data_IF_520794016947
#
_entry.id   IF_520794016947
#
_cell.length_a   1.000
_cell.length_b   1.000
_cell.length_c   1.000
_cell.angle_alpha   90.00
_cell.angle_beta   90.00
_cell.angle_gamma   90.00
#
_symmetry.space_group_name_H-M   'P 1'
#
loop_
_entity.id
_entity.type
_entity.pdbx_description
1 polymer ?
#
# COMPACT_ATOMS: atom_id res chain seq x y z
N UNK A 1 -10.01 10.49 -25.68
CA UNK A 1 -9.06 11.48 -25.88
C UNK A 1 -7.69 10.34 -25.37
N UNK A 2 -6.27 10.33 -25.97
CA UNK A 2 -5.19 9.17 -25.40
C UNK A 2 -4.75 10.43 -24.37
N UNK A 3 -4.42 9.90 -23.24
CA UNK A 3 -3.65 10.88 -22.34
C UNK A 3 -2.57 10.15 -22.64
N UNK A 4 -1.66 11.18 -23.65
CA UNK A 4 -0.08 10.84 -23.64
C UNK A 4 0.81 10.67 -22.64
N UNK A 5 2.13 9.66 -22.89
CA UNK A 5 2.96 9.67 -21.60
C UNK A 5 3.62 10.80 -22.20
N UNK A 6 3.69 11.69 -20.84
CA UNK A 6 4.78 12.71 -20.86
C UNK A 6 6.41 12.34 -20.91
N UNK A 7 6.47 13.47 -21.96
CA UNK A 7 8.12 12.64 -21.65
C UNK A 7 9.16 13.26 -20.67
N UNK A 8 9.64 12.75 -20.23
CA UNK A 8 10.98 13.30 -19.61
C UNK A 8 11.00 14.62 -19.54
N UNK A 9 11.53 15.23 -21.27
CA UNK A 9 11.44 16.58 -21.56
C UNK A 9 10.41 17.42 -21.29
N UNK A 10 9.22 17.06 -21.01
CA UNK A 10 7.86 17.40 -20.85
C UNK A 10 7.53 18.41 -19.40
N UNK A 11 8.17 17.12 -18.59
CA UNK A 11 8.07 17.49 -17.38
C UNK A 11 9.36 18.30 -16.60
N UNK A 12 10.39 18.33 -17.65
CA UNK A 12 11.59 19.35 -17.39
C UNK A 12 11.02 20.92 -17.42
N UNK A 13 10.23 20.63 -18.39
CA UNK A 13 9.91 22.18 -19.39
C UNK A 13 8.82 22.50 -18.20
N UNK A 14 8.32 22.23 -17.99
CA UNK A 14 7.01 23.13 -16.92
C UNK A 14 7.27 23.08 -15.34
N UNK A 15 8.22 23.12 -14.98
CA UNK A 15 8.34 23.39 -13.22
C UNK A 15 8.91 24.49 -13.17
N UNK A 16 8.31 25.83 -13.32
CA UNK A 16 7.66 26.91 -12.47
C UNK A 16 8.27 27.23 -11.06
N UNK A 17 9.35 26.58 -10.79
CA UNK A 17 9.48 26.52 -9.37
C UNK A 17 11.01 28.02 -9.03
N UNK A 18 10.59 28.75 -8.36
CA UNK A 18 12.11 29.57 -8.17
C UNK A 18 13.03 28.71 -7.52
N UNK A 19 13.88 28.90 -7.23
CA UNK A 19 15.07 27.52 -6.67
C UNK A 19 15.05 27.05 -5.38
N UNK A 20 14.72 25.83 -5.22
CA UNK A 20 14.30 25.53 -4.19
C UNK A 20 12.81 25.20 -3.93
N UNK A 21 12.45 25.42 -4.84
CA UNK A 21 10.79 25.30 -4.56
C UNK A 21 10.26 23.65 -5.02
N UNK A 22 9.50 23.60 -4.80
CA UNK A 22 8.42 22.22 -5.27
C UNK A 22 7.85 22.24 -6.42
N UNK A 23 8.38 21.84 -7.37
CA UNK A 23 8.05 21.81 -9.07
C UNK A 23 6.22 21.47 -8.68
N UNK A 24 5.25 22.09 -9.77
CA UNK A 24 4.11 21.43 -9.70
C UNK A 24 3.60 20.66 -10.60
N UNK A 25 4.71 19.55 -10.04
CA UNK A 25 4.34 18.00 -10.92
C UNK A 25 3.74 17.16 -10.27
N UNK A 26 2.64 16.24 -10.69
CA UNK A 26 2.33 14.91 -9.60
C UNK A 26 3.08 13.50 -10.63
N UNK A 27 3.42 13.29 -10.11
CA UNK A 27 4.03 11.71 -10.39
C UNK A 27 3.43 10.61 -9.47
N UNK A 28 3.08 9.47 -10.39
CA UNK A 28 2.40 8.27 -10.16
C UNK A 28 2.96 7.27 -11.30
N UNK A 29 3.05 5.94 -10.12
CA UNK A 29 3.68 4.62 -11.22
C UNK A 29 2.40 3.93 -11.25
N UNK A 30 2.22 3.28 -12.74
CA UNK A 30 1.12 2.21 -13.07
C UNK A 30 1.11 1.67 -14.46
N UNK A 31 0.99 0.10 -14.56
CA UNK A 31 1.69 -0.42 -16.15
C UNK A 31 0.90 0.79 -17.32
N UNK A 32 1.25 0.68 -17.95
CA UNK A 32 0.97 1.50 -19.38
C UNK A 32 -0.24 0.23 -19.75
N UNK A 33 -0.53 -0.87 -20.03
CA UNK A 33 -1.72 -1.16 -20.08
C UNK A 33 -2.84 -1.43 -19.02
N UNK A 34 -3.74 -0.48 -19.06
CA UNK A 34 -4.83 0.21 -18.51
C UNK A 34 -6.01 -1.43 -17.85
N UNK A 35 -5.72 -2.31 -19.05
CA UNK A 35 -6.28 -3.75 -18.64
C UNK A 35 -6.11 -4.03 -17.26
N UNK A 36 -4.73 -3.48 -16.70
CA UNK A 36 -4.41 -4.61 -15.18
C UNK A 36 -4.18 -3.51 -13.98
N UNK A 37 -5.10 -1.59 -14.28
CA UNK A 37 -5.34 -1.48 -13.12
C UNK A 37 -6.43 -1.93 -12.15
N UNK A 38 -6.16 -1.69 -11.21
CA UNK A 38 -7.16 -1.91 -9.99
C UNK A 38 -8.46 -0.82 -10.48
N UNK A 39 -10.08 -1.38 -10.31
CA UNK A 39 -10.52 -0.25 -10.43
C UNK A 39 -10.72 0.90 -10.08
N UNK A 40 -10.31 1.28 -8.28
CA UNK A 40 -9.73 2.17 -7.81
C UNK A 40 -8.89 3.13 -8.05
N UNK A 41 -7.77 2.75 -8.87
CA UNK A 41 -6.66 3.28 -9.57
C UNK A 41 -7.25 4.53 -10.49
N UNK A 42 -8.06 4.56 -10.93
CA UNK A 42 -8.05 5.96 -12.07
C UNK A 42 -9.62 7.08 -11.17
N UNK A 43 -10.20 6.43 -10.33
CA UNK A 43 -10.77 7.20 -9.43
C UNK A 43 -9.84 8.07 -8.47
N UNK A 44 -8.89 7.23 -7.83
CA UNK A 44 -7.71 7.91 -6.94
C UNK A 44 -7.36 8.49 -7.99
N UNK A 45 -6.57 8.74 -9.12
CA UNK A 45 -6.19 9.54 -10.38
C UNK A 45 -7.01 10.66 -10.67
N UNK A 46 -8.17 10.35 -10.65
CA UNK A 46 -9.12 11.57 -11.17
C UNK A 46 -9.17 12.63 -9.87
N UNK A 47 -9.34 12.06 -8.61
CA UNK A 47 -8.87 12.55 -7.83
C UNK A 47 -7.79 13.84 -7.36
N UNK A 48 -6.63 13.37 -8.07
CA UNK A 48 -5.59 14.22 -7.84
C UNK A 48 -5.65 15.39 -9.40
N UNK A 49 -6.21 14.75 -9.98
CA UNK A 49 -6.19 16.05 -11.11
C UNK A 49 -7.26 16.98 -11.09
N UNK A 50 -8.39 16.40 -9.91
CA UNK A 50 -9.40 17.80 -9.25
C UNK A 50 -8.67 18.57 -8.67
N UNK A 51 -7.35 17.96 -7.51
CA UNK A 51 -7.19 18.75 -6.30
C UNK A 51 -5.88 19.39 -7.14
N UNK A 52 -5.55 18.98 -7.76
CA UNK A 52 -3.97 19.87 -9.02
C UNK A 52 -4.13 19.91 -10.36
N UNK A 53 -5.31 20.80 -10.56
CA UNK A 53 -5.52 20.87 -11.90
C UNK A 53 -4.61 21.33 -13.15
N UNK A 54 -4.56 20.69 -14.36
CA UNK A 54 -4.38 20.95 -15.72
C UNK A 54 -4.83 22.83 -16.13
N UNK A 55 -4.30 23.95 -16.40
CA UNK A 55 -2.67 23.45 -16.86
C UNK A 55 -1.44 23.51 -15.53
N UNK A 56 -1.68 24.45 -14.77
CA UNK A 56 -0.96 24.77 -13.54
C UNK A 56 -0.17 23.80 -13.02
N UNK A 57 -1.25 22.19 -12.72
CA UNK A 57 -0.22 20.75 -11.97
C UNK A 57 -0.13 19.99 -13.37
N UNK A 58 1.24 19.45 -13.64
CA UNK A 58 1.76 18.45 -14.43
C UNK A 58 1.48 17.08 -14.02
N UNK A 59 0.99 16.19 -14.98
CA UNK A 59 0.45 14.82 -14.20
C UNK A 59 1.67 13.65 -15.04
N UNK A 60 2.11 13.16 -14.38
CA UNK A 60 2.86 12.02 -14.99
C UNK A 60 2.73 10.48 -14.42
N UNK A 61 2.39 9.61 -15.34
CA UNK A 61 2.54 8.34 -15.14
C UNK A 61 3.52 7.53 -15.69
N UNK A 62 4.36 6.62 -14.71
CA UNK A 62 5.18 6.06 -15.01
C UNK A 62 5.31 4.48 -15.15
N UNK A 63 5.52 3.64 -16.00
CA UNK A 63 5.25 2.46 -16.50
C UNK A 63 6.85 2.08 -16.31
N UNK A 64 6.96 0.31 -16.42
CA UNK A 64 7.97 0.02 -15.79
C UNK A 64 9.49 0.24 -16.84
N UNK A 65 9.19 0.55 -18.07
CA UNK A 65 10.31 1.16 -19.17
C UNK A 65 10.48 2.61 -18.56
N UNK A 66 9.94 3.48 -18.14
CA UNK A 66 10.27 4.59 -17.67
C UNK A 66 10.91 4.91 -16.16
N UNK A 67 10.09 4.15 -15.34
CA UNK A 67 11.21 4.06 -14.15
C UNK A 67 12.16 3.41 -14.37
N UNK A 68 13.12 2.55 -15.29
CA UNK A 68 14.34 2.03 -15.80
C UNK A 68 15.15 3.46 -15.81
N UNK A 69 14.40 4.13 -16.90
CA UNK A 69 15.02 5.51 -17.71
C UNK A 69 15.62 6.18 -16.56
N UNK A 70 14.26 6.33 -15.49
CA UNK A 70 14.63 7.28 -14.42
C UNK A 70 15.95 6.76 -13.87
N UNK A 71 16.01 6.08 -13.28
CA UNK A 71 17.11 5.82 -12.52
C UNK A 71 18.53 5.23 -13.93
N UNK A 72 18.51 4.55 -14.80
CA UNK A 72 19.79 5.20 -15.93
C UNK A 72 20.22 6.70 -15.82
N UNK A 73 19.10 7.23 -15.95
CA UNK A 73 19.76 8.95 -15.91
C UNK A 73 19.51 9.41 -14.43
N UNK A 74 19.22 9.32 -13.50
CA UNK A 74 19.62 9.51 -12.41
C UNK A 74 21.05 9.14 -11.46
N UNK A 75 21.19 7.76 -11.62
CA UNK A 75 21.81 7.07 -11.05
C UNK A 75 22.25 5.85 -11.89
N UNK A 76 23.06 6.00 -12.87
CA UNK A 76 23.87 4.65 -14.13
C UNK A 76 24.50 3.95 -13.48
N UNK A 77 24.99 4.31 -12.20
CA UNK A 77 26.11 3.81 -11.51
C UNK A 77 25.26 2.41 -10.68
N UNK A 78 23.63 2.51 -10.70
CA UNK A 78 22.87 1.41 -9.66
C UNK A 78 21.91 0.65 -10.47
N UNK A 79 22.58 0.96 -12.21
CA UNK A 79 20.87 0.11 -12.42
C UNK A 79 21.09 -1.22 -12.69
N UNK A 80 22.45 -1.67 -12.56
CA UNK A 80 22.74 -3.33 -12.58
C UNK A 80 21.67 -3.57 -10.92
N UNK A 81 22.49 -2.94 -9.98
CA UNK A 81 21.87 -3.34 -8.86
C UNK A 81 19.92 -3.32 -8.71
N UNK A 82 19.39 -2.53 -9.53
CA UNK A 82 18.08 -2.49 -9.64
C UNK A 82 17.33 -3.49 -10.53
N UNK A 83 18.46 -3.55 -11.74
CA UNK A 83 17.80 -4.78 -12.43
C UNK A 83 17.18 -6.13 -11.94
N UNK A 84 18.36 -6.33 -10.89
CA UNK A 84 18.40 -7.45 -9.56
C UNK A 84 17.04 -7.61 -8.43
N UNK A 85 16.45 -6.96 -8.40
CA UNK A 85 15.15 -6.53 -7.37
C UNK A 85 14.46 -7.53 -8.37
N UNK A 86 13.72 -8.63 -7.76
CA UNK A 86 12.51 -9.49 -8.58
C UNK A 86 11.66 -9.19 -8.18
N UNK A 87 11.09 -8.53 -7.28
CA UNK A 87 10.30 -7.86 -6.83
C UNK A 87 9.45 -6.58 -7.54
N UNK A 88 8.64 -6.53 -8.37
CA UNK A 88 8.28 -4.95 -8.99
C UNK A 88 8.45 -3.89 -7.78
N UNK A 89 7.63 -4.09 -7.08
CA UNK A 89 7.53 -3.24 -5.64
C UNK A 89 8.77 -2.54 -5.32
N UNK A 90 9.85 -3.80 -5.49
CA UNK A 90 11.54 -2.84 -4.76
C UNK A 90 11.88 -2.01 -5.65
N UNK A 91 11.64 -2.64 -6.81
CA UNK A 91 12.35 -1.59 -8.32
C UNK A 91 11.08 -0.03 -8.09
N UNK A 92 9.96 -0.24 -8.03
CA UNK A 92 9.03 1.14 -7.58
C UNK A 92 9.77 1.66 -6.66
N UNK A 93 9.86 1.50 -5.31
CA UNK A 93 10.74 1.99 -4.01
C UNK A 93 11.87 2.53 -4.56
N UNK A 94 12.83 1.74 -5.53
CA UNK A 94 13.59 2.44 -5.48
C UNK A 94 14.09 3.91 -6.93
N UNK A 95 12.84 3.80 -7.88
CA UNK A 95 12.80 4.39 -9.11
C UNK A 95 12.29 5.60 -8.43
N UNK A 96 11.42 5.45 -7.53
CA UNK A 96 10.51 7.11 -6.71
C UNK A 96 11.78 7.83 -6.47
N UNK A 97 12.89 7.27 -5.78
CA UNK A 97 14.21 8.46 -5.62
C UNK A 97 15.10 9.04 -6.81
N UNK A 98 14.83 7.91 -8.07
CA UNK A 98 15.45 9.09 -9.00
C UNK A 98 14.76 9.93 -10.00
N UNK A 99 13.29 9.67 -9.87
CA UNK A 99 11.84 10.49 -10.17
C UNK A 99 12.34 11.48 -8.91
N UNK A 100 11.85 11.91 -8.12
CA UNK A 100 12.18 12.73 -7.35
C UNK A 100 13.40 13.41 -7.46
N UNK A 101 14.29 13.41 -7.63
CA UNK A 101 15.85 13.60 -7.80
C UNK A 101 15.52 14.19 -9.10
N UNK A 102 15.02 13.87 -10.31
CA UNK A 102 15.35 14.44 -11.67
C UNK A 102 14.48 15.53 -11.88
N UNK A 103 13.14 15.19 -10.97
CA UNK A 103 11.62 16.45 -11.73
C UNK A 103 11.49 16.90 -10.16
N UNK A 104 11.94 16.64 -8.94
CA UNK A 104 11.25 17.11 -7.93
C UNK A 104 9.88 16.57 -7.73
N UNK A 105 8.93 17.22 -7.62
CA UNK A 105 7.48 17.48 -7.35
C UNK A 105 6.86 16.57 -6.35
N UNK A 106 5.75 15.98 -6.78
CA UNK A 106 4.78 15.13 -5.59
C UNK A 106 4.99 13.83 -5.89
N UNK A 107 5.28 12.70 -5.31
CA UNK A 107 4.93 11.55 -5.53
C UNK A 107 3.98 10.67 -4.90
N UNK A 108 2.63 10.05 -5.65
CA UNK A 108 1.73 9.21 -4.98
C UNK A 108 1.53 8.60 -5.71
N UNK A 109 1.22 7.21 -4.45
CA UNK A 109 1.04 5.62 -5.25
C UNK A 109 -0.42 5.63 -5.82
N UNK A 110 -0.67 5.27 -6.83
CA UNK A 110 -2.15 5.27 -7.75
C UNK A 110 -3.25 4.65 -7.23
N UNK A 111 -3.12 4.34 -5.32
CA UNK A 111 -4.32 3.87 -4.67
C UNK A 111 -4.48 4.85 -3.56
N UNK A 112 -3.96 5.90 -3.34
CA UNK A 112 -4.24 6.37 -2.83
C UNK A 112 -4.67 8.05 -3.21
N UNK A 113 -6.12 8.37 -2.43
CA UNK A 113 -6.99 9.35 -3.19
C UNK A 113 -6.98 10.76 -2.36
N UNK A 114 -6.80 12.19 -3.47
CA UNK A 114 -6.48 13.22 -3.09
C UNK A 114 -7.68 13.64 -1.96
N UNK A 115 -7.12 14.08 -0.61
CA UNK A 115 -7.99 14.61 0.12
C UNK A 115 -8.11 16.30 0.05
N UNK A 116 -6.59 17.21 -0.63
CA UNK A 116 -6.30 18.23 -0.61
C UNK A 116 -5.48 18.59 -1.17
N UNK A 117 -4.97 20.00 -1.85
CA UNK A 117 -3.50 20.60 -2.55
C UNK A 117 -2.97 20.05 -1.49
N UNK A 118 -1.76 19.77 -1.64
CA UNK A 118 -0.43 19.43 -0.78
C UNK A 118 0.37 20.54 -0.65
N UNK A 119 0.51 21.36 -1.71
CA UNK A 119 1.50 22.08 -2.60
C UNK A 119 1.86 23.54 -1.90
N UNK A 120 0.48 24.40 -1.31
CA UNK A 120 0.41 25.47 -0.61
C UNK A 120 1.12 25.12 0.99
N UNK A 121 1.73 23.86 1.25
CA UNK A 121 2.28 23.47 2.86
C UNK A 121 3.37 22.52 2.32
N UNK A 122 4.14 23.08 0.83
CA UNK A 122 5.49 22.38 0.75
C UNK A 122 6.57 23.55 1.40
N UNK A 123 7.76 23.05 2.16
CA UNK A 123 8.94 24.42 2.06
C UNK A 123 9.36 24.28 0.96
N UNK A 124 10.13 25.81 0.56
CA UNK A 124 10.97 26.04 -0.01
C UNK A 124 12.69 24.78 0.53
N UNK A 125 13.51 24.09 -0.28
CA UNK A 125 14.39 23.92 0.25
C UNK A 125 14.64 22.47 1.05
N UNK A 126 13.60 21.78 0.96
CA UNK A 126 13.65 20.95 2.08
C UNK A 126 12.33 19.59 1.42
N UNK A 127 12.71 18.26 1.34
CA UNK A 127 12.34 17.00 1.48
C UNK A 127 10.87 17.14 2.14
N UNK A 128 9.57 17.04 1.51
CA UNK A 128 8.53 16.34 2.64
C UNK A 128 8.13 14.94 2.79
N UNK A 129 7.93 14.32 3.37
CA UNK A 129 7.39 13.28 4.12
C UNK A 129 6.06 12.97 4.75
N UNK A 130 5.20 12.20 4.99
CA UNK A 130 4.34 12.50 5.90
C UNK A 130 4.27 11.40 6.70
N UNK A 131 3.90 11.51 8.06
CA UNK A 131 4.18 10.80 9.11
C UNK A 131 2.95 9.67 8.94
N UNK A 132 3.22 8.10 9.82
CA UNK A 132 2.54 7.18 9.40
C UNK A 132 1.53 6.77 10.82
N UNK A 133 0.59 6.42 10.27
CA UNK A 133 -0.36 6.53 11.63
C UNK A 133 0.11 4.52 12.09
N UNK A 134 0.77 3.92 11.41
CA UNK A 134 1.55 2.84 12.16
C UNK A 134 2.90 2.35 12.39
N UNK A 135 3.12 3.30 13.51
CA UNK A 135 4.23 3.66 14.02
C UNK A 135 4.92 2.57 14.91
N UNK A 136 4.27 0.90 14.32
CA UNK A 136 4.81 -0.04 15.13
C UNK A 136 5.81 -0.78 13.81
N UNK A 137 5.38 -0.74 12.76
CA UNK A 137 5.84 -0.82 11.34
C UNK A 137 7.01 0.57 10.87
N UNK A 138 6.20 1.35 10.67
CA UNK A 138 7.07 2.59 10.02
C UNK A 138 6.87 4.07 10.51
N UNK A 139 7.44 4.92 10.35
CA UNK A 139 7.61 5.81 10.97
C UNK A 139 6.88 7.43 10.04
N UNK A 140 7.39 7.27 8.82
CA UNK A 140 6.62 7.74 7.37
C UNK A 140 6.68 7.10 6.49
N UNK A 141 5.82 7.01 5.56
CA UNK A 141 4.80 6.49 4.44
C UNK A 141 5.80 7.04 3.51
N UNK A 142 6.46 5.79 2.59
CA UNK A 142 7.04 5.72 1.23
C UNK A 142 5.84 6.07 0.18
N UNK A 143 5.32 7.52 0.46
CA UNK A 143 4.54 7.60 -0.21
C UNK A 143 4.24 9.37 0.01
N UNK A 144 3.25 10.23 -0.88
CA UNK A 144 2.54 11.40 -0.26
C UNK A 144 4.08 12.17 0.12
N UNK A 145 5.18 11.78 -0.81
CA UNK A 145 6.66 12.72 -0.67
C UNK A 145 6.87 13.34 -1.65
N UNK A 146 7.36 14.57 -1.38
CA UNK A 146 7.62 15.65 -1.95
C UNK A 146 8.85 16.59 -2.14
N UNK A 147 9.37 17.14 -2.97
CA UNK A 147 10.64 17.45 -3.30
C UNK A 147 10.98 18.61 -4.06
N UNK A 148 12.17 19.55 -3.76
CA UNK A 148 12.63 20.54 -4.78
C UNK A 148 13.24 19.69 -5.87
N UNK A 149 13.26 19.66 -7.33
CA UNK A 149 14.60 18.68 -8.43
C UNK A 149 15.68 18.90 -7.73
N UNK A 150 16.53 17.82 -7.98
CA UNK A 150 18.03 17.62 -7.36
C UNK A 150 18.38 17.54 -6.01
N UNK A 151 17.34 17.70 -4.98
CA UNK A 151 17.62 17.56 -3.41
C UNK A 151 18.43 16.33 -3.44
N UNK A 152 19.45 16.46 -2.64
CA UNK A 152 20.64 15.18 -1.96
C UNK A 152 20.60 13.77 -1.03
N UNK A 153 19.25 14.19 -0.41
CA UNK A 153 18.11 13.08 -0.01
C UNK A 153 17.70 11.81 -0.59
N UNK A 154 17.96 12.18 -1.97
CA UNK A 154 17.39 11.35 -3.16
C UNK A 154 18.19 10.17 -3.64
N UNK A 155 19.77 11.00 -3.48
CA UNK A 155 20.82 10.16 -3.55
C UNK A 155 21.18 9.12 -2.75
N UNK A 156 20.96 10.02 -1.33
CA UNK A 156 21.22 9.03 -0.32
C UNK A 156 20.04 7.69 0.02
N UNK A 157 18.82 8.17 -0.23
CA UNK A 157 18.00 7.15 -0.78
C UNK A 157 18.05 5.86 -1.21
N UNK A 158 19.15 6.22 -2.33
CA UNK A 158 19.66 5.21 -3.52
C UNK A 158 20.70 4.28 -2.96
N UNK A 159 21.19 5.33 -2.55
CA UNK A 159 22.87 4.44 -2.15
C UNK A 159 22.49 3.51 -0.39
N UNK A 160 21.54 3.99 0.18
CA UNK A 160 21.07 3.27 1.23
C UNK A 160 20.40 1.80 1.01
N UNK A 161 19.79 2.05 -0.47
CA UNK A 161 19.21 0.96 -1.39
C UNK A 161 19.71 -0.24 -1.63
N UNK A 162 20.79 0.13 -2.46
CA UNK A 162 22.19 -0.64 -2.43
C UNK A 162 22.99 -1.14 -1.75
N UNK A 163 23.40 -1.06 -0.83
CA UNK A 163 24.05 -0.70 0.44
C UNK A 163 23.12 -2.09 0.93
N UNK A 164 21.68 -1.44 1.38
CA UNK A 164 20.87 -2.93 1.91
C UNK A 164 20.63 -3.62 1.38
N UNK A 165 20.75 -3.68 0.04
CA UNK A 165 20.60 -4.96 -1.08
C UNK A 165 22.43 -6.14 -1.13
N UNK A 166 23.26 -5.41 -0.59
CA UNK A 166 24.68 -5.48 -0.78
C UNK A 166 24.83 -6.39 0.77
N UNK A 167 24.19 -6.05 1.34
CA UNK A 167 24.38 -6.47 3.51
C UNK A 167 23.45 -8.04 3.41
N UNK A 168 23.35 -8.76 2.75
CA UNK A 168 22.78 -10.10 2.82
C UNK A 168 22.51 -10.91 3.83
N UNK A 169 21.00 -11.07 4.74
CA UNK A 169 20.94 -11.51 5.72
C UNK A 169 20.59 -10.84 6.68
N UNK A 170 20.88 -9.22 6.63
CA UNK A 170 20.40 -7.97 7.47
C UNK A 170 19.02 -7.75 7.24
N UNK A 171 18.83 -7.19 6.18
CA UNK A 171 17.52 -7.08 5.49
C UNK A 171 16.52 -7.99 4.88
N UNK A 172 15.53 -8.33 5.12
CA UNK A 172 14.78 -9.28 4.41
C UNK A 172 13.68 -9.03 3.81
N UNK A 173 12.86 -7.80 4.50
CA UNK A 173 11.14 -7.44 4.06
C UNK A 173 11.60 -6.70 2.63
N UNK A 174 10.61 -6.50 1.87
CA UNK A 174 10.56 -5.34 0.95
C UNK A 174 10.53 -3.67 1.78
N UNK A 175 9.93 -3.95 2.87
CA UNK A 175 9.92 -2.49 3.94
C UNK A 175 11.56 -2.40 4.31
N UNK A 176 11.72 -3.45 4.56
CA UNK A 176 13.66 -2.68 5.23
C UNK A 176 14.46 -2.68 3.41
N UNK A 177 14.60 -3.58 2.56
CA UNK A 177 15.07 -3.35 1.44
C UNK A 177 15.39 -1.92 0.34
N UNK A 178 13.80 -1.43 0.64
CA UNK A 178 13.42 -0.26 -0.58
C UNK A 178 12.41 0.01 -0.07
N UNK A 179 11.27 -0.50 0.82
CA UNK A 179 10.09 0.66 1.63
C UNK A 179 10.51 1.89 2.80
N UNK A 180 9.70 1.93 3.56
CA UNK A 180 9.74 2.40 4.56
C UNK A 180 10.16 2.44 5.42
N UNK A 181 10.82 1.54 6.65
CA UNK A 181 12.09 1.32 7.19
C UNK A 181 13.11 1.88 6.62
N UNK A 182 13.54 1.59 5.24
CA UNK A 182 14.21 2.21 4.30
C UNK A 182 14.47 3.99 4.68
N UNK A 183 13.34 4.37 4.12
CA UNK A 183 13.11 5.65 4.41
C UNK A 183 13.29 6.06 5.70
N UNK A 184 12.61 5.70 6.83
CA UNK A 184 12.99 6.03 8.48
C UNK A 184 14.75 6.38 8.36
N UNK A 185 15.54 5.22 7.67
CA UNK A 185 16.40 5.32 8.27
C UNK A 185 17.05 6.09 7.45
N UNK A 186 16.56 6.98 6.33
CA UNK A 186 17.25 8.10 5.72
C UNK A 186 17.17 9.43 6.63
N UNK A 187 15.57 9.29 6.72
CA UNK A 187 15.27 10.68 7.59
C UNK A 187 15.83 10.88 8.80
N UNK A 188 16.19 9.94 9.65
CA UNK A 188 16.84 9.69 10.62
C UNK A 188 18.36 10.12 10.83
N UNK A 189 18.94 10.16 9.84
CA UNK A 189 20.40 10.24 9.28
C UNK A 189 20.14 11.72 8.87
N UNK A 190 18.97 12.20 8.25
CA UNK A 190 19.51 13.44 7.69
C UNK A 190 18.05 14.47 7.93
N UNK A 191 17.83 14.47 9.91
CA UNK A 191 16.76 15.19 10.01
C UNK A 191 16.21 16.78 9.48
N UNK A 192 17.59 17.25 9.49
CA UNK A 192 17.24 18.70 8.96
C UNK A 192 17.32 19.09 7.49
N UNK A 193 17.13 17.99 6.98
CA UNK A 193 16.48 18.03 5.12
C UNK A 193 15.21 17.71 4.85
N UNK A 194 14.60 17.02 6.33
CA UNK A 194 12.99 16.76 5.91
C UNK A 194 11.90 17.39 6.39
N UNK A 195 10.93 17.87 5.85
CA UNK A 195 10.08 18.39 6.76
C UNK A 195 8.90 17.50 7.02
N UNK A 196 8.16 17.19 8.07
CA UNK A 196 7.54 15.98 8.08
C UNK A 196 6.47 16.74 8.00
N UNK A 197 5.40 16.48 7.50
CA UNK A 197 3.80 16.38 7.17
C UNK A 197 2.76 16.35 8.08
N UNK A 198 1.65 16.76 8.73
CA UNK A 198 1.13 16.33 10.09
C UNK A 198 0.30 14.67 9.58
N UNK A 199 0.32 13.74 10.09
CA UNK A 199 -0.41 12.74 9.62
C UNK A 199 -1.86 12.66 9.59
N UNK A 200 -2.38 13.18 10.43
CA UNK A 200 -3.91 13.00 10.46
C UNK A 200 -4.64 14.13 9.35
N UNK A 201 -4.10 14.92 8.83
CA UNK A 201 -3.83 16.13 7.52
C UNK A 201 -4.00 15.06 6.78
N UNK A 202 -3.05 14.17 6.29
CA UNK A 202 -3.18 13.48 5.11
C UNK A 202 -3.61 12.07 5.35
N UNK A 203 -3.77 11.65 6.02
CA UNK A 203 -4.58 10.19 6.86
C UNK A 203 -5.74 10.26 7.89
N UNK A 204 -6.64 10.20 7.29
CA UNK A 204 -7.76 10.27 8.31
C UNK A 204 -7.92 9.20 9.11
N UNK A 205 -8.31 9.76 10.23
CA UNK A 205 -8.35 8.49 11.72
C UNK A 205 -9.26 7.40 11.22
N UNK A 206 -9.50 5.96 11.15
CA UNK A 206 -10.44 4.85 10.81
C UNK A 206 -11.66 5.44 11.49
N UNK A 207 -11.81 6.29 12.69
CA UNK A 207 -12.89 6.89 13.38
C UNK A 207 -13.40 7.78 12.80
N UNK A 208 -12.42 8.25 11.56
CA UNK A 208 -13.03 9.81 11.21
C UNK A 208 -14.44 9.52 10.16
N UNK A 209 -15.40 10.99 10.21
CA UNK A 209 -16.57 10.52 9.54
C UNK A 209 -16.19 10.88 7.84
N UNK A 210 -15.01 11.49 7.51
CA UNK A 210 -14.02 11.57 6.36
C UNK A 210 -13.51 9.94 6.03
N UNK A 211 -12.83 9.13 6.96
CA UNK A 211 -12.21 7.58 6.53
C UNK A 211 -13.42 7.06 5.80
N UNK A 212 -14.99 7.00 6.46
CA UNK A 212 -15.84 6.27 5.47
C UNK A 212 -16.40 6.98 4.27
N UNK A 213 -15.93 8.06 4.04
CA UNK A 213 -16.16 8.89 3.02
C UNK A 213 -16.15 8.06 1.82
N UNK A 214 -16.85 8.00 0.49
CA UNK A 214 -16.95 7.35 -0.71
C UNK A 214 -15.77 7.65 -1.44
N UNK A 215 -14.87 8.70 -1.07
CA UNK A 215 -13.72 8.96 -1.69
C UNK A 215 -12.72 9.43 -0.91
N UNK A 216 -12.36 8.55 0.22
CA UNK A 216 -11.55 8.38 0.85
C UNK A 216 -11.08 6.81 1.17
N UNK A 217 -9.72 6.54 0.34
CA UNK A 217 -9.06 5.27 0.02
C UNK A 217 -7.57 5.68 0.22
N UNK A 218 -7.95 5.48 1.89
CA UNK A 218 -6.09 5.54 2.54
C UNK A 218 -5.14 5.09 2.01
N UNK A 219 -3.98 4.94 1.88
CA UNK A 219 -3.04 4.23 2.02
C UNK A 219 -3.43 2.82 2.13
N UNK A 220 -3.75 2.87 3.68
CA UNK A 220 -3.70 1.38 4.53
C UNK A 220 -4.94 0.62 3.72
N UNK A 221 -5.60 1.20 2.92
CA UNK A 221 -6.67 0.21 2.05
C UNK A 221 -6.42 -0.50 1.49
N UNK A 222 -4.49 -0.69 1.12
CA UNK A 222 -4.02 -1.20 -0.13
C UNK A 222 -3.13 -2.09 0.40
N UNK A 223 -2.18 -0.80 1.29
CA UNK A 223 -0.92 -1.35 1.70
C UNK A 223 -0.50 -2.85 2.48
N UNK A 224 -1.89 -3.13 3.57
CA UNK A 224 -2.18 -4.69 3.86
C UNK A 224 -2.59 -5.72 3.45
N UNK A 225 -3.15 -5.53 2.62
CA UNK A 225 -4.12 -6.49 1.76
C UNK A 225 -4.58 -6.16 0.22
N UNK A 226 -3.19 -6.32 -0.60
CA UNK A 226 -3.68 -6.03 -1.86
C UNK A 226 -3.74 -7.49 -2.34
N UNK A 227 -4.57 -8.25 -2.72
CA UNK A 227 -5.47 -9.53 -3.50
C UNK A 227 -6.80 -8.51 -4.19
N UNK A 228 -5.89 -8.60 -5.81
CA UNK A 228 -6.62 -7.29 -6.81
C UNK A 228 -8.58 -8.20 -6.19
N UNK A 229 -9.02 -8.71 -5.16
CA UNK A 229 -10.01 -9.27 -4.90
C UNK A 229 -10.96 -8.34 -3.60
N UNK A 230 -10.16 -7.88 -2.92
CA UNK A 230 -10.60 -6.94 -1.85
C UNK A 230 -11.22 -5.72 -2.25
N UNK A 231 -12.58 -5.07 -1.89
CA UNK A 231 -12.81 -3.76 -1.67
C UNK A 231 -12.78 -3.26 -0.38
N UNK A 232 -12.78 -1.86 -0.74
CA UNK A 232 -13.46 -1.33 1.32
C UNK A 232 -13.90 -2.03 2.00
N UNK A 233 -15.15 -2.59 1.81
CA UNK A 233 -15.64 -3.12 2.83
C UNK A 233 -15.29 -4.87 3.51
N UNK A 234 -14.59 -5.35 2.30
CA UNK A 234 -13.88 -6.39 1.96
C UNK A 234 -12.65 -6.28 3.63
N UNK A 235 -12.08 -5.38 3.27
CA UNK A 235 -10.60 -5.08 3.99
C UNK A 235 -11.19 -4.45 5.56
N UNK A 236 -12.43 -3.52 5.48
CA UNK A 236 -12.65 -3.10 7.18
C UNK A 236 -13.03 -4.59 7.80
N UNK A 237 -13.52 -5.51 6.78
CA UNK A 237 -13.92 -6.27 7.33
C UNK A 237 -12.51 -7.51 8.03
N UNK A 238 -11.65 -6.97 7.03
CA UNK A 238 -10.36 -7.61 7.47
C UNK A 238 -9.73 -7.42 8.74
N UNK A 239 -9.58 -6.18 8.51
CA UNK A 239 -8.98 -5.17 9.91
C UNK A 239 -10.14 -5.57 11.25
N UNK A 240 -11.09 -5.56 11.22
CA UNK A 240 -11.83 -5.91 12.17
C UNK A 240 -12.16 -7.01 13.21
N UNK A 241 -11.58 -8.04 11.90
CA UNK A 241 -11.46 -9.63 12.34
C UNK A 241 -10.33 -8.91 12.86
N UNK A 242 -9.33 -8.83 12.19
CA UNK A 242 -7.62 -8.46 13.17
C UNK A 242 -7.69 -8.08 14.73
N UNK A 243 -8.97 -6.78 14.72
CA UNK A 243 -8.50 -6.30 15.43
C UNK A 243 -9.75 -7.23 17.04
N UNK A 244 -10.53 -8.18 16.47
CA UNK A 244 -11.40 -8.66 17.40
C UNK A 244 -12.77 -7.85 17.24
N UNK A 245 -12.59 -7.13 16.69
CA UNK A 245 -13.96 -5.66 16.74
C UNK A 245 -15.49 -6.37 15.95
N UNK A 246 -16.15 -6.87 17.31
CA UNK A 246 -17.38 -7.64 16.60
C UNK A 246 -18.19 -6.16 15.98
N UNK A 247 -18.63 -5.26 16.48
CA UNK A 247 -19.47 -4.37 16.07
C UNK A 247 -18.96 -4.15 14.36
N UNK A 248 -18.16 -3.78 14.18
CA UNK A 248 -17.53 -3.50 12.74
C UNK A 248 -17.02 -4.37 12.02
N UNK A 249 -17.40 -5.85 12.30
CA UNK A 249 -18.13 -7.07 11.37
C UNK A 249 -18.44 -7.00 11.01
N UNK A 250 -19.57 -6.99 12.15
CA UNK A 250 -20.83 -6.56 11.69
C UNK A 250 -21.44 -5.63 10.77
N UNK A 251 -20.82 -4.48 11.08
CA UNK A 251 -21.19 -3.34 10.46
C UNK A 251 -20.66 -3.03 8.81
N UNK A 252 -19.55 -3.95 8.94
CA UNK A 252 -18.83 -3.98 7.08
C UNK A 252 -19.78 -5.25 6.54
N UNK A 253 -20.09 -5.92 7.03
CA UNK A 253 -20.52 -7.31 6.47
C UNK A 253 -22.04 -6.72 6.08
N UNK A 254 -22.88 -5.76 6.44
CA UNK A 254 -24.28 -5.03 6.44
C UNK A 254 -23.89 -4.07 5.60
N UNK A 255 -22.71 -3.48 5.21
CA UNK A 255 -22.41 -2.90 4.59
C UNK A 255 -21.84 -3.72 2.59
N UNK A 256 -22.16 -5.17 2.95
CA UNK A 256 -22.07 -5.54 1.97
C UNK A 256 -20.20 -6.45 1.95
N UNK A 257 -19.49 -6.20 2.86
CA UNK A 257 -18.17 -6.37 2.46
C UNK A 257 -18.18 -8.25 1.73
N UNK A 258 -17.41 -8.50 1.54
CA UNK A 258 -17.05 -10.11 0.56
C UNK A 258 -16.57 -10.28 1.89
N UNK A 259 -17.27 -11.70 2.55
CA UNK A 259 -16.52 -12.07 3.78
C UNK A 259 -15.54 -13.63 2.99
N UNK A 260 -15.35 -13.72 2.14
CA UNK A 260 -14.32 -14.55 1.26
C UNK A 260 -12.71 -13.72 0.70
N UNK A 261 -12.95 -12.36 1.01
CA UNK A 261 -11.66 -11.65 0.86
C UNK A 261 -10.55 -12.56 1.14
N UNK A 262 -9.27 -11.70 0.51
CA UNK A 262 -8.44 -12.73 1.09
C UNK A 262 -6.88 -11.98 0.83
N UNK A 263 -6.31 -12.16 1.87
CA UNK A 263 -4.93 -11.16 1.94
C UNK A 263 -3.55 -11.95 0.91
N UNK A 264 -2.71 -11.62 1.08
CA UNK A 264 -1.12 -11.36 -0.18
C UNK A 264 -0.47 -13.00 0.39
N UNK A 265 -1.15 -13.74 1.67
CA UNK A 265 -0.79 -15.09 1.42
C UNK A 265 -2.18 -15.98 1.38
N UNK A 266 -3.20 -15.51 0.62
CA UNK A 266 -4.85 -15.90 0.54
C UNK A 266 -5.46 -16.32 1.38
N UNK A 267 -4.85 -15.50 2.69
CA UNK A 267 -5.85 -15.99 4.32
C UNK A 267 -7.81 -15.40 3.71
N UNK A 268 -8.16 -15.85 4.16
CA UNK A 268 -9.89 -15.23 4.48
C UNK A 268 -9.38 -14.54 5.66
N UNK A 269 -10.73 -14.32 6.31
CA UNK A 269 -11.41 -13.69 7.40
C UNK A 269 -11.15 -14.57 8.38
N UNK A 270 -11.50 -15.86 8.16
CA UNK A 270 -11.61 -17.58 9.04
C UNK A 270 -10.58 -17.47 9.22
N UNK A 271 -9.36 -17.65 8.64
CA UNK A 271 -8.22 -17.68 8.79
C UNK A 271 -7.90 -17.23 9.78
N UNK A 272 -7.77 -15.55 9.97
CA UNK A 272 -7.71 -14.24 10.95
C UNK A 272 -8.14 -14.94 12.19
N UNK A 273 -9.69 -14.96 12.40
CA UNK A 273 -10.59 -15.39 13.78
C UNK A 273 -9.56 -16.60 14.12
N UNK A 274 -9.56 -17.84 13.12
CA UNK A 274 -8.68 -18.89 13.82
C UNK A 274 -7.00 -18.83 14.29
N UNK A 275 -6.23 -17.87 13.49
CA UNK A 275 -5.06 -17.90 14.16
C UNK A 275 -4.93 -16.75 15.75
N UNK A 276 -6.02 -16.15 15.49
CA UNK A 276 -6.46 -15.23 17.14
C UNK A 276 -6.34 -16.61 18.05
N UNK A 277 -7.20 -17.25 17.83
CA UNK A 277 -7.47 -17.56 19.01
C UNK A 277 -9.53 -17.48 19.35
N UNK A 278 -9.72 -16.82 18.69
CA UNK A 278 -11.15 -16.31 19.00
C UNK A 278 -12.35 -16.98 18.49
N UNK A 279 -12.96 -17.67 18.97
CA UNK A 279 -13.93 -18.91 18.69
C UNK A 279 -15.40 -18.19 18.56
N UNK A 280 -15.22 -16.59 19.34
CA UNK A 280 -16.07 -15.82 19.04
C UNK A 280 -16.45 -15.12 17.73
N UNK A 281 -15.29 -14.90 17.20
CA UNK A 281 -15.25 -14.18 15.80
C UNK A 281 -15.30 -15.30 15.00
N UNK A 282 -14.86 -16.34 15.15
CA UNK A 282 -15.51 -17.81 14.20
C UNK A 282 -16.88 -17.72 13.97
N UNK A 283 -17.51 -18.29 15.61
CA UNK A 283 -19.06 -18.24 15.45
C UNK A 283 -19.43 -16.98 14.66
N UNK A 284 -19.57 -15.78 14.64
CA UNK A 284 -20.02 -14.66 13.88
C UNK A 284 -19.62 -14.56 12.78
N UNK A 285 -18.52 -14.85 12.11
CA UNK A 285 -18.05 -15.44 10.70
C UNK A 285 -19.45 -16.22 10.01
N UNK A 286 -19.56 -17.08 11.11
CA UNK A 286 -20.21 -17.94 10.80
C UNK A 286 -22.01 -17.76 10.35
N UNK A 287 -22.75 -17.36 11.65
CA UNK A 287 -23.59 -16.38 11.37
C UNK A 287 -23.93 -16.20 10.53
N UNK A 288 -22.49 -14.86 9.71
CA UNK A 288 -22.27 -13.92 8.59
C UNK A 288 -22.50 -15.15 7.30
N UNK A 289 -22.38 -16.21 7.68
CA UNK A 289 -22.28 -16.96 6.63
C UNK A 289 -20.55 -17.12 5.57
N UNK A 290 -20.50 -16.77 5.85
CA UNK A 290 -18.47 -17.03 5.81
C UNK A 290 -18.06 -18.61 5.50
N UNK A 291 -17.31 -19.06 4.71
CA UNK A 291 -16.69 -20.48 4.45
C UNK A 291 -15.62 -20.33 5.20
N UNK A 292 -16.21 -21.23 6.72
CA UNK A 292 -14.84 -22.53 7.65
C UNK A 292 -14.04 -23.07 6.91
N UNK A 293 -14.45 -23.42 5.47
CA UNK A 293 -13.70 -24.53 4.84
C UNK A 293 -12.42 -23.97 3.83
N UNK A 294 -12.67 -22.56 3.90
CA UNK A 294 -11.58 -21.97 2.60
C UNK A 294 -10.13 -22.62 3.14
N UNK A 295 -9.66 -22.10 1.51
CA UNK A 295 -7.78 -22.65 1.62
C UNK A 295 -7.34 -21.63 1.01
N UNK A 296 -6.07 -21.70 1.47
CA UNK A 296 -4.98 -20.13 1.52
C UNK A 296 -4.13 -21.18 0.31
N UNK A 297 -3.31 -20.10 -0.16
CA UNK A 297 -2.51 -20.26 -1.06
C UNK A 297 -1.05 -21.74 -0.72
N UNK A 298 -1.65 -22.18 0.43
CA UNK A 298 -0.81 -23.70 0.48
C UNK A 298 -1.58 -24.36 1.04
N UNK A 299 -2.82 -24.22 0.26
CA UNK A 299 -4.07 -25.20 0.83
C UNK A 299 -4.28 -25.61 2.14
N UNK A 300 -3.25 -24.36 3.50
CA UNK A 300 -4.32 -24.67 4.39
C UNK A 300 -5.50 -24.09 4.89
N UNK A 301 -6.36 -24.51 5.79
CA UNK A 301 -7.68 -24.62 6.68
C UNK A 301 -7.67 -23.51 7.33
N UNK A 302 -8.93 -22.81 7.92
CA UNK A 302 -8.41 -22.01 9.43
C UNK A 302 -8.62 -22.74 10.02
N UNK A 303 -8.78 -24.42 10.26
CA UNK A 303 -9.28 -25.45 11.03
C UNK A 303 -7.12 -26.03 10.91
N UNK A 304 -6.29 -25.76 10.35
CA UNK A 304 -5.37 -26.23 10.28
C UNK A 304 -4.36 -25.20 10.98
N UNK A 305 -4.89 -24.07 10.64
CA UNK A 305 -3.93 -22.63 11.49
C UNK A 305 -4.67 -22.75 13.52
N UNK A 306 -6.36 -22.97 13.54
CA UNK A 306 -6.61 -23.35 15.10
C UNK A 306 -5.55 -24.00 15.47
N UNK A 307 -5.42 -25.49 15.05
CA UNK A 307 -4.81 -26.86 15.52
C UNK A 307 -3.54 -26.00 15.42
N UNK A 308 -2.93 -25.77 14.64
CA UNK A 308 -1.37 -24.89 14.82
C UNK A 308 -1.09 -24.32 16.18
N UNK A 309 -2.15 -23.65 16.30
CA UNK A 309 -1.75 -22.41 17.29
C UNK A 309 -2.47 -23.25 18.88
N UNK A 310 -2.57 -24.54 18.88
CA UNK A 310 -3.57 -24.97 20.08
C UNK A 310 -4.76 -24.32 20.55
N UNK A 311 -5.50 -24.20 19.93
CA UNK A 311 -6.88 -22.95 20.23
C UNK A 311 -7.67 -24.15 20.60
N UNK A 312 -8.49 -24.91 20.84
CA UNK A 312 -8.92 -25.87 21.02
C UNK A 312 -10.54 -25.48 21.08
N UNK A 313 -10.91 -24.28 21.79
CA UNK A 313 -12.03 -23.12 21.45
C UNK A 313 -12.60 -23.04 19.81
N UNK A 314 -11.81 -22.46 19.42
CA UNK A 314 -11.35 -22.59 18.05
C UNK A 314 -11.95 -23.39 17.36
N UNK A 315 -11.21 -24.58 17.20
CA UNK A 315 -11.03 -25.82 16.91
C UNK A 315 -12.84 -26.42 16.88
N UNK A 316 -13.41 -26.48 18.30
CA UNK A 316 -14.72 -26.97 18.77
C UNK A 316 -15.56 -26.06 17.60
N UNK A 317 -15.64 -24.22 17.48
CA UNK A 317 -16.42 -23.13 17.15
C UNK A 317 -16.40 -23.74 15.30
N UNK A 318 -15.09 -24.49 14.89
CA UNK A 318 -14.99 -24.79 13.35
C UNK A 318 -15.38 -26.01 13.03
N UNK A 319 -15.57 -27.06 14.27
CA UNK A 319 -15.81 -27.93 13.97
C UNK A 319 -17.89 -28.37 13.76
N UNK A 320 -18.31 -27.62 14.75
CA UNK A 320 -19.85 -27.41 15.01
C UNK A 320 -20.43 -26.94 13.85
N UNK A 321 -19.78 -26.22 12.81
CA UNK A 321 -20.32 -25.63 12.12
C UNK A 321 -20.09 -26.51 10.24
N UNK A 322 -19.27 -27.33 10.38
CA UNK A 322 -18.90 -28.72 9.80
C UNK A 322 -19.86 -28.98 9.80
N UNK A 323 -20.54 -29.80 10.83
CA UNK A 323 -21.31 -31.05 11.06
C UNK A 323 -22.99 -30.20 10.18
N UNK A 324 -23.42 -28.83 10.60
CA UNK A 324 -24.47 -28.32 10.40
C UNK A 324 -24.39 -27.91 8.76
N UNK A 325 -23.48 -28.21 8.04
CA UNK A 325 -23.71 -27.66 6.37
C UNK A 325 -23.26 -29.14 6.11
N UNK A 326 -22.61 -30.82 6.69
CA UNK A 326 -22.71 -31.69 5.99
C UNK A 326 -24.34 -32.79 6.77
N UNK A 327 -25.25 -32.40 6.84
CA UNK A 327 -25.81 -33.55 7.62
C UNK A 327 -26.48 -34.45 6.86
N UNK A 328 -26.17 -34.55 5.48
CA UNK A 328 -25.29 -35.66 5.21
C UNK A 328 -24.05 -35.91 5.04
N UNK A 329 -23.63 -37.20 6.26
CA UNK A 329 -22.54 -37.88 6.37
C UNK A 329 -22.72 -38.52 4.67
N UNK A 330 -21.63 -38.30 3.98
CA UNK A 330 -20.74 -38.83 3.18
C UNK A 330 -19.88 -40.12 4.04
N UNK A 331 -20.61 -41.17 4.39
CA UNK A 331 -19.76 -42.21 4.67
C UNK A 331 -18.78 -42.55 3.84
N UNK A 332 -17.40 -42.11 3.74
CA UNK A 332 -16.45 -43.57 3.36
C UNK A 332 -15.87 -42.23 2.00
N UNK A 333 -14.75 -41.57 1.81
CA UNK A 333 -13.41 -42.77 1.04
C UNK A 333 -12.95 -41.92 1.43
N UNK A 334 -11.26 -42.42 2.15
CA UNK A 334 -10.38 -42.82 2.02
C UNK A 334 -9.42 -43.07 0.57
N UNK A 335 -8.97 -42.46 -0.59
CA UNK A 335 -8.12 -43.29 -1.36
C UNK A 335 -7.33 -41.12 -1.57
#
# INVERSE_FOLDING_TARGET
MASSLVSSKEAQALGNGGQGSVCQVVHQTAPSDRSRWDPRWERCRQSWQKVCPSPEFVHVLWDDDGLRSLVEEAFPEYLEVYDRYEQHIQRVDFARAAMLYLHGGLYVDMDVEALGNPFPHLPSGKVSVVGSPYTQNERHQNSMMASPAGHPFWRAMADEAVRRRSTPGVYKTTWQLTGPQMLDAVVDARPQDVHVLPTGKFNPAMQSPHFTAPHVITRHFCTSVWTHTMDINGMLLYQAVQAGDYEQVEQAASAGADLECRDYAGLAPAHHAALRGDARMVRLLAVLRADLGSRDKNATTPLHYAVQVSKIEVVQALLEHRVDTQGRLLEGSAA
#
